data_IF_208649123005
#
_entry.id   IF_208649123005
#
_cell.length_a   1.000
_cell.length_b   1.000
_cell.length_c   1.000
_cell.angle_alpha   90.00
_cell.angle_beta   90.00
_cell.angle_gamma   90.00
#
_symmetry.space_group_name_H-M   'P 1'
#
loop_
_entity.id
_entity.type
_entity.pdbx_description
1 polymer ?
#
# COMPACT_ATOMS: atom_id res chain seq x y z
N UNK A 1 -39.08 -40.26 -15.09
CA UNK A 1 -38.90 -38.35 -15.72
C UNK A 1 -37.56 -37.91 -15.86
N UNK A 2 -36.55 -38.33 -16.59
CA UNK A 2 -35.20 -38.13 -16.43
C UNK A 2 -35.19 -36.40 -16.90
N UNK A 3 -34.30 -35.51 -16.14
CA UNK A 3 -34.02 -34.32 -16.15
C UNK A 3 -32.73 -34.56 -17.09
N UNK A 4 -32.72 -34.16 -17.59
CA UNK A 4 -31.40 -33.77 -18.67
C UNK A 4 -30.92 -32.05 -18.85
N UNK A 5 -29.87 -31.93 -17.97
CA UNK A 5 -29.07 -30.69 -18.41
C UNK A 5 -28.88 -30.44 -19.89
N UNK A 6 -29.69 -28.96 -20.72
CA UNK A 6 -29.46 -29.06 -22.13
C UNK A 6 -27.70 -28.81 -22.25
N UNK A 7 -27.60 -29.82 -23.46
CA UNK A 7 -25.70 -30.03 -23.72
C UNK A 7 -25.00 -28.85 -23.39
N UNK A 8 -26.07 -27.51 -24.29
CA UNK A 8 -25.95 -26.21 -24.50
C UNK A 8 -25.98 -25.20 -23.16
N UNK A 9 -25.44 -25.87 -21.88
CA UNK A 9 -25.30 -24.86 -20.81
C UNK A 9 -24.45 -23.71 -20.92
N UNK A 10 -24.35 -22.26 -20.97
CA UNK A 10 -24.06 -21.40 -20.88
C UNK A 10 -24.06 -20.71 -19.38
N UNK A 11 -23.04 -20.55 -18.68
CA UNK A 11 -23.03 -19.94 -17.74
C UNK A 11 -22.66 -18.04 -18.03
N UNK A 12 -23.20 -17.61 -17.25
CA UNK A 12 -23.30 -16.13 -16.94
C UNK A 12 -22.72 -15.49 -15.95
N UNK A 13 -22.04 -14.46 -15.74
CA UNK A 13 -20.59 -14.50 -14.13
C UNK A 13 -21.11 -13.12 -13.85
N UNK A 14 -21.12 -13.31 -12.44
CA UNK A 14 -21.43 -11.86 -11.82
C UNK A 14 -20.07 -11.28 -10.98
N UNK A 15 -19.94 -10.14 -10.70
CA UNK A 15 -19.00 -9.64 -10.02
C UNK A 15 -19.94 -8.59 -8.62
N UNK A 16 -19.89 -8.46 -7.58
CA UNK A 16 -20.93 -8.10 -6.53
C UNK A 16 -21.99 -7.92 -6.97
N UNK A 17 -22.85 -8.67 -7.41
CA UNK A 17 -24.19 -8.84 -8.00
C UNK A 17 -24.28 -7.93 -9.37
N UNK A 18 -23.19 -7.82 -10.05
CA UNK A 18 -23.46 -7.21 -11.38
C UNK A 18 -22.69 -8.22 -12.59
N UNK A 19 -23.15 -8.01 -13.26
CA UNK A 19 -22.86 -8.74 -14.69
C UNK A 19 -21.25 -8.55 -15.17
N UNK A 20 -20.98 -9.66 -15.28
CA UNK A 20 -19.50 -9.54 -15.99
C UNK A 20 -19.25 -9.06 -17.82
N UNK A 21 -19.24 -8.49 -18.29
CA UNK A 21 -19.07 -8.72 -19.66
C UNK A 21 -18.32 -9.43 -19.89
N UNK A 22 -19.11 -9.56 -21.33
CA UNK A 22 -17.92 -10.94 -21.82
C UNK A 22 -17.39 -12.19 -21.54
N UNK A 23 -18.37 -12.71 -19.88
CA UNK A 23 -17.45 -13.80 -19.15
C UNK A 23 -18.38 -15.11 -19.89
N UNK A 24 -19.42 -15.35 -20.22
CA UNK A 24 -19.89 -16.17 -21.25
C UNK A 24 -18.64 -17.71 -21.02
N UNK A 25 -19.04 -18.79 -20.24
CA UNK A 25 -18.77 -20.00 -20.67
C UNK A 25 -19.49 -20.96 -20.74
N UNK A 26 -19.20 -22.04 -21.41
CA UNK A 26 -19.77 -23.09 -21.56
C UNK A 26 -18.93 -24.52 -20.18
N UNK A 27 -18.11 -23.78 -19.68
CA UNK A 27 -18.47 -24.56 -18.36
C UNK A 27 -18.62 -23.73 -17.05
N UNK A 28 -18.52 -24.56 -16.07
CA UNK A 28 -18.74 -24.37 -15.06
C UNK A 28 -17.58 -23.27 -14.25
N UNK A 29 -16.50 -22.69 -14.62
CA UNK A 29 -15.10 -22.31 -14.66
C UNK A 29 -15.06 -20.70 -15.08
N UNK A 30 -14.83 -19.97 -14.59
CA UNK A 30 -14.41 -18.58 -14.78
C UNK A 30 -12.92 -18.50 -14.36
N UNK A 31 -12.38 -17.94 -15.63
CA UNK A 31 -10.95 -17.89 -16.11
C UNK A 31 -10.61 -16.17 -15.66
N UNK A 32 -10.21 -15.73 -14.53
CA UNK A 32 -9.25 -14.50 -14.85
C UNK A 32 -8.13 -14.35 -15.05
N UNK A 33 -7.46 -13.51 -16.47
CA UNK A 33 -5.95 -13.55 -16.52
C UNK A 33 -5.75 -12.58 -16.29
N UNK A 34 -4.14 -12.50 -15.68
CA UNK A 34 -3.60 -11.49 -15.19
C UNK A 34 -4.26 -10.47 -13.97
N UNK A 35 -4.66 -11.12 -13.33
CA UNK A 35 -5.22 -10.90 -11.91
C UNK A 35 -4.87 -9.53 -11.15
N UNK A 36 -5.22 -8.83 -10.93
CA UNK A 36 -4.98 -7.27 -10.26
C UNK A 36 -6.17 -7.11 -9.00
N UNK A 37 -5.48 -6.02 -8.20
CA UNK A 37 -6.01 -5.66 -6.91
C UNK A 37 -7.37 -5.29 -7.53
N UNK A 38 -7.90 -5.01 -8.36
CA UNK A 38 -8.93 -4.40 -8.86
C UNK A 38 -10.20 -5.61 -9.15
N UNK A 39 -9.60 -6.58 -9.22
CA UNK A 39 -10.24 -8.30 -9.22
C UNK A 39 -11.32 -9.14 -7.40
N UNK A 40 -10.37 -8.15 -6.66
CA UNK A 40 -11.19 -8.08 -5.04
C UNK A 40 -13.06 -8.43 -5.54
N UNK A 41 -13.46 -9.08 -5.15
CA UNK A 41 -14.83 -9.05 -5.12
C UNK A 41 -15.80 -10.27 -4.75
N UNK A 42 -17.13 -10.25 -4.98
CA UNK A 42 -17.87 -11.58 -4.59
C UNK A 42 -18.50 -11.77 -5.92
N UNK A 43 -17.90 -13.48 -6.65
CA UNK A 43 -18.28 -13.66 -7.59
C UNK A 43 -19.35 -15.00 -7.24
N UNK A 44 -20.66 -14.90 -8.29
CA UNK A 44 -21.30 -15.68 -8.81
C UNK A 44 -21.22 -16.08 -10.12
N UNK A 45 -22.38 -17.26 -10.62
CA UNK A 45 -22.97 -17.58 -11.40
C UNK A 45 -24.58 -17.81 -11.55
N UNK A 46 -25.09 -17.53 -12.50
CA UNK A 46 -26.43 -18.53 -13.46
C UNK A 46 -26.03 -18.72 -14.43
N UNK A 47 -26.78 -20.17 -14.59
CA UNK A 47 -27.44 -20.41 -15.95
C UNK A 47 -27.83 -19.05 -17.41
N UNK A 48 -27.85 -19.12 -18.41
CA UNK A 48 -28.29 -18.55 -19.24
C UNK A 48 -29.87 -18.58 -19.43
N UNK A 49 -30.87 -17.79 -19.13
CA UNK A 49 -32.13 -18.26 -19.08
C UNK A 49 -32.53 -18.43 -17.58
N UNK A 50 -31.75 -18.25 -16.70
CA UNK A 50 -32.35 -18.70 -15.35
C UNK A 50 -31.43 -17.75 -14.47
N UNK A 51 -31.30 -16.64 -14.71
CA UNK A 51 -30.39 -15.48 -14.28
C UNK A 51 -31.06 -15.14 -12.49
N UNK A 52 -32.20 -15.46 -12.96
CA UNK A 52 -33.23 -14.71 -11.32
C UNK A 52 -32.49 -15.99 -9.97
N UNK A 53 -31.94 -17.36 -10.42
CA UNK A 53 -31.31 -18.54 -9.41
C UNK A 53 -29.90 -18.25 -9.66
N UNK A 54 -29.29 -17.22 -9.10
CA UNK A 54 -27.48 -16.78 -9.32
C UNK A 54 -27.17 -18.14 -8.15
N UNK A 55 -25.86 -18.46 -8.33
CA UNK A 55 -25.45 -19.84 -7.18
C UNK A 55 -25.34 -18.46 -5.60
N UNK A 56 -24.89 -19.32 -5.03
CA UNK A 56 -23.96 -18.37 -3.61
C UNK A 56 -22.85 -18.00 -3.84
N UNK A 57 -22.38 -16.82 -3.69
CA UNK A 57 -21.51 -15.70 -3.67
C UNK A 57 -20.16 -16.14 -2.99
N UNK A 58 -18.68 -15.95 -3.80
CA UNK A 58 -17.84 -16.52 -3.28
C UNK A 58 -16.63 -15.35 -3.31
N UNK A 59 -16.17 -15.50 -1.94
CA UNK A 59 -15.30 -13.62 -1.88
C UNK A 59 -13.85 -14.62 -2.62
N UNK A 60 -13.58 -13.95 -3.60
CA UNK A 60 -11.89 -13.81 -4.12
C UNK A 60 -11.22 -12.26 -3.43
N UNK A 61 -10.25 -12.17 -2.76
CA UNK A 61 -9.07 -11.56 -2.18
C UNK A 61 -8.04 -11.56 -3.01
N UNK A 62 -7.72 -10.28 -3.16
CA UNK A 62 -5.89 -10.69 -4.32
C UNK A 62 -5.55 -9.90 -3.33
N UNK A 63 -4.64 -10.88 -2.89
CA UNK A 63 -2.95 -10.09 -2.13
C UNK A 63 -2.23 -9.75 -2.41
N UNK A 64 -1.21 -8.52 -2.46
CA UNK A 64 -0.19 -8.05 -2.96
C UNK A 64 0.64 -7.15 -2.37
N UNK A 65 2.04 -7.33 -2.36
CA UNK A 65 3.64 -6.39 -1.66
C UNK A 65 2.96 -4.97 -1.74
N UNK A 66 3.62 -4.27 -0.59
CA UNK A 66 4.20 -2.77 -0.64
C UNK A 66 4.60 -2.32 -1.92
N UNK A 67 3.05 -1.31 -2.61
CA UNK A 67 3.21 -0.25 -3.67
C UNK A 67 3.30 1.06 -3.15
N UNK A 68 4.03 1.92 -4.24
CA UNK A 68 3.76 3.29 -3.51
C UNK A 68 3.70 4.09 -2.27
N UNK A 69 4.89 3.22 -2.04
CA UNK A 69 5.73 3.59 -0.38
C UNK A 69 6.15 5.00 -0.49
N UNK A 70 5.74 5.47 0.68
CA UNK A 70 6.43 7.40 0.61
C UNK A 70 6.81 7.79 1.65
N UNK A 71 7.63 8.69 1.37
CA UNK A 71 7.69 9.15 3.05
C UNK A 71 7.24 10.57 3.19
N UNK A 72 6.82 11.27 4.11
CA UNK A 72 6.50 12.66 4.44
C UNK A 72 7.53 13.11 5.85
N UNK A 73 7.57 14.43 6.12
CA UNK A 73 7.64 14.63 7.49
C UNK A 73 7.67 16.10 7.81
N UNK A 74 7.70 16.45 9.11
CA UNK A 74 6.61 17.02 10.21
C UNK A 74 7.76 17.94 11.42
N UNK A 75 8.06 18.82 11.53
CA UNK A 75 7.12 20.17 10.62
C UNK A 75 8.03 20.23 9.05
N UNK A 76 7.94 20.59 7.77
CA UNK A 76 8.56 20.58 6.41
C UNK A 76 9.11 21.93 6.49
N UNK A 77 10.56 22.25 5.64
CA UNK A 77 11.19 22.99 5.28
C UNK A 77 12.51 22.75 6.46
N UNK A 78 13.51 24.28 6.18
CA UNK A 78 14.43 23.56 6.88
C UNK A 78 14.14 23.63 8.47
N UNK A 79 14.56 22.70 8.97
CA UNK A 79 14.90 22.27 10.18
C UNK A 79 15.60 22.96 11.19
N UNK A 80 15.63 23.85 12.35
CA UNK A 80 16.30 24.24 12.93
C UNK A 80 17.08 23.30 14.24
N UNK A 81 17.94 23.65 14.38
CA UNK A 81 19.25 22.97 15.20
C UNK A 81 18.39 22.72 16.82
N UNK A 82 17.96 21.38 17.23
CA UNK A 82 17.55 21.41 18.44
C UNK A 82 15.83 21.42 18.59
N UNK A 83 15.46 21.43 17.61
CA UNK A 83 13.67 21.14 17.44
C UNK A 83 14.42 19.66 17.13
N UNK A 84 12.72 19.13 17.11
CA UNK A 84 12.42 17.91 16.45
C UNK A 84 11.74 17.60 15.60
N UNK A 85 11.57 16.95 14.55
CA UNK A 85 11.06 16.22 13.21
C UNK A 85 10.61 15.00 13.37
N UNK A 86 9.48 14.59 13.02
CA UNK A 86 9.01 13.26 12.63
C UNK A 86 9.08 12.80 11.02
N UNK A 87 9.55 12.06 10.94
CA UNK A 87 9.11 11.28 9.69
C UNK A 87 8.00 9.84 9.44
N UNK A 88 7.28 10.06 8.82
CA UNK A 88 6.05 9.11 8.82
C UNK A 88 6.26 8.71 7.26
N UNK A 89 5.54 6.93 7.11
CA UNK A 89 6.21 6.32 6.06
C UNK A 89 4.56 5.73 5.21
N UNK A 90 3.91 5.87 4.33
CA UNK A 90 3.03 5.35 4.01
C UNK A 90 3.35 4.64 2.58
N UNK A 91 2.52 3.37 2.55
CA UNK A 91 2.06 2.18 1.55
C UNK A 91 1.05 1.80 1.39
N UNK A 92 0.72 1.25 -0.04
CA UNK A 92 -0.60 1.06 0.02
C UNK A 92 -0.17 -1.05 -0.10
N UNK A 93 -1.05 -2.11 0.46
CA UNK A 93 -0.38 -3.39 0.51
C UNK A 93 -1.56 -4.27 1.10
N UNK A 94 -1.83 -5.01 0.46
CA UNK A 94 -3.07 -6.16 1.03
C UNK A 94 -2.18 -7.63 0.74
N UNK A 95 -2.13 -8.65 2.38
CA UNK A 95 -2.66 -7.64 4.02
C UNK A 95 -2.17 -6.02 3.75
N UNK A 96 -2.34 -5.58 4.75
CA UNK A 96 -1.46 -4.24 5.54
C UNK A 96 0.22 -4.31 5.77
N UNK A 97 0.63 -3.49 5.77
CA UNK A 97 2.44 -3.74 6.09
C UNK A 97 2.12 -3.94 7.64
N UNK A 98 3.30 -4.80 8.20
CA UNK A 98 3.47 -5.24 9.33
C UNK A 98 4.36 -4.94 9.81
N UNK A 99 5.63 -4.18 8.89
CA UNK A 99 6.86 -3.48 9.50
C UNK A 99 7.38 -2.60 8.61
N UNK A 100 7.61 -1.49 9.32
CA UNK A 100 8.55 -0.40 8.34
C UNK A 100 10.19 -0.57 9.25
N UNK A 101 10.63 -0.06 8.68
CA UNK A 101 12.25 0.20 8.88
C UNK A 101 12.69 1.37 8.52
N UNK A 102 13.58 2.13 9.11
CA UNK A 102 14.27 3.69 8.48
C UNK A 102 15.69 3.53 8.52
N UNK A 103 15.79 4.31 7.11
CA UNK A 103 17.31 4.18 7.43
C UNK A 103 17.76 5.60 6.79
N UNK A 104 18.48 5.95 6.92
CA UNK A 104 19.36 6.81 6.60
C UNK A 104 20.47 6.62 5.23
N UNK A 105 20.33 7.31 3.86
CA UNK A 105 21.30 7.24 3.02
C UNK A 105 22.45 6.87 3.51
N UNK A 106 23.39 6.11 3.27
CA UNK A 106 24.81 5.75 3.32
C UNK A 106 24.98 5.05 4.27
N UNK A 107 24.03 5.16 5.15
CA UNK A 107 24.55 4.57 7.09
C UNK A 107 23.59 2.67 6.81
N UNK A 108 24.82 2.11 6.87
CA UNK A 108 24.42 0.27 7.26
C UNK A 108 23.35 -0.05 8.00
N UNK A 109 23.14 0.61 8.98
CA UNK A 109 22.50 0.45 9.74
C UNK A 109 20.99 0.84 9.92
N UNK A 110 20.44 0.33 10.35
CA UNK A 110 18.52 0.71 10.69
C UNK A 110 18.80 1.97 11.63
N UNK A 111 18.25 3.11 11.33
CA UNK A 111 17.69 3.94 12.51
C UNK A 111 16.86 3.98 13.38
N UNK A 112 15.90 3.55 12.91
CA UNK A 112 13.62 3.02 13.53
C UNK A 112 13.27 2.05 12.86
N UNK A 113 12.43 1.46 13.69
CA UNK A 113 11.27 0.89 13.61
C UNK A 113 10.06 1.30 13.56
N UNK A 114 8.99 1.04 13.00
CA UNK A 114 7.75 1.78 13.27
C UNK A 114 7.47 2.56 11.93
N UNK A 115 6.13 3.02 11.88
CA UNK A 115 5.14 3.61 10.59
C UNK A 115 5.95 5.10 10.63
N UNK A 116 6.18 6.08 12.20
CA UNK A 116 6.88 6.94 12.47
C UNK A 116 8.23 6.84 12.64
N UNK A 117 8.68 8.00 12.81
CA UNK A 117 10.46 7.82 12.77
C UNK A 117 10.68 9.34 13.90
N UNK A 118 10.63 9.44 15.17
CA UNK A 118 10.96 11.46 15.43
C UNK A 118 12.58 10.94 15.39
N UNK A 119 12.95 12.41 15.41
CA UNK A 119 14.22 12.57 15.51
C UNK A 119 14.21 13.92 16.51
N UNK A 120 14.41 13.70 17.93
CA UNK A 120 14.27 14.68 18.74
C UNK A 120 15.58 15.69 19.23
N UNK A 121 16.14 17.03 19.34
CA UNK A 121 17.04 17.41 20.03
C UNK A 121 17.93 17.44 18.03
N UNK A 122 17.44 17.96 17.24
CA UNK A 122 18.39 17.38 15.89
C UNK A 122 19.65 18.04 15.91
N UNK A 123 20.45 17.61 15.06
CA UNK A 123 21.86 18.39 14.78
C UNK A 123 22.03 18.24 13.27
N UNK A 124 23.23 19.01 12.98
CA UNK A 124 23.80 19.34 11.76
C UNK A 124 24.20 17.75 11.33
N UNK A 125 24.84 16.55 11.53
CA UNK A 125 25.33 15.27 11.46
C UNK A 125 24.09 14.46 11.08
N UNK A 126 22.72 15.27 11.69
CA UNK A 126 21.06 14.14 10.99
C UNK A 126 20.73 14.43 9.88
N UNK A 127 21.48 15.53 8.77
CA UNK A 127 21.25 15.77 7.84
C UNK A 127 21.69 14.84 6.33
N UNK A 128 21.07 14.60 5.81
CA UNK A 128 20.95 13.76 4.63
C UNK A 128 19.52 13.28 4.25
N UNK A 129 19.39 12.12 3.63
CA UNK A 129 18.45 11.57 3.20
C UNK A 129 17.76 10.49 3.66
N UNK A 130 16.55 9.95 3.72
CA UNK A 130 15.89 9.22 4.80
C UNK A 130 15.19 8.27 3.73
N UNK A 131 14.96 7.37 4.16
CA UNK A 131 13.71 6.03 3.58
C UNK A 131 13.72 4.97 4.32
N UNK A 132 11.95 4.60 3.92
CA UNK A 132 11.40 3.78 4.70
C UNK A 132 11.23 2.37 4.03
N UNK A 133 11.94 1.40 4.32
CA UNK A 133 11.40 -0.20 3.80
C UNK A 133 9.94 -0.22 4.70
N UNK A 134 8.84 -0.85 3.65
CA UNK A 134 7.74 -1.20 3.80
C UNK A 134 7.21 -2.62 3.73
N UNK A 135 6.98 -3.56 4.66
CA UNK A 135 7.04 -5.10 4.40
C UNK A 135 5.73 -5.87 4.84
N UNK A 136 4.89 -6.55 3.95
CA UNK A 136 3.85 -7.76 4.44
C UNK A 136 4.25 -9.12 3.83
N UNK A 137 3.30 -9.71 4.27
CA UNK A 137 3.58 -11.22 3.90
C UNK A 137 3.81 -11.64 2.10
N UNK A 138 4.02 -10.71 1.13
CA UNK A 138 4.18 -11.05 -0.06
C UNK A 138 5.07 -10.37 -0.63
N UNK A 139 5.33 -9.36 0.28
CA UNK A 139 6.84 -8.68 0.08
C UNK A 139 6.97 -7.64 0.52
N UNK A 140 8.54 -6.74 0.46
CA UNK A 140 8.77 -5.37 0.71
C UNK A 140 9.29 -4.15 -0.72
N UNK A 141 9.08 -3.36 0.21
CA UNK A 141 9.03 -1.86 -1.42
C UNK A 141 9.64 -0.51 -0.27
N UNK A 142 10.89 -0.53 -0.66
CA UNK A 142 11.56 1.22 0.00
C UNK A 142 10.81 1.93 -1.19
N UNK A 143 10.58 3.33 -0.19
CA UNK A 143 10.41 4.58 -0.40
C UNK A 143 11.60 5.35 -1.16
N UNK A 144 10.69 6.45 -2.13
CA UNK A 144 12.12 7.52 -2.38
C UNK A 144 12.79 8.04 -0.90
N UNK A 145 13.65 8.67 -1.24
CA UNK A 145 14.66 9.57 -0.18
C UNK A 145 14.05 10.41 0.08
N UNK A 146 13.96 11.14 1.32
CA UNK A 146 13.59 12.34 1.30
C UNK A 146 14.72 13.25 2.15
N UNK A 147 14.73 14.22 1.50
CA UNK A 147 15.93 15.09 2.22
C UNK A 147 15.91 15.78 3.44
N UNK A 148 16.88 15.81 4.41
CA UNK A 148 16.43 16.45 5.80
C UNK A 148 17.65 17.62 5.76
N UNK A 149 17.26 18.94 5.87
CA UNK A 149 17.96 19.97 5.78
C UNK A 149 17.75 20.15 7.47
N UNK A 150 19.06 20.59 7.97
CA UNK A 150 18.90 21.22 8.99
C UNK A 150 19.26 22.40 9.16
N UNK A 151 19.04 23.35 9.82
CA UNK A 151 19.19 25.02 9.47
C UNK A 151 20.29 25.36 11.49
N UNK A 152 21.41 25.84 11.38
CA UNK A 152 22.05 26.27 12.54
C UNK A 152 21.34 26.82 13.22
N UNK A 153 21.35 26.71 14.85
CA UNK A 153 20.52 28.15 15.43
C UNK A 153 21.63 29.04 16.01
N UNK A 154 21.08 30.34 14.83
CA UNK A 154 21.53 31.87 15.09
C UNK A 154 22.01 32.10 16.56
N UNK A 155 22.72 32.04 16.99
CA UNK A 155 23.04 32.27 18.35
C UNK A 155 23.18 34.14 18.13
N UNK A 156 22.05 34.90 19.03
CA UNK A 156 21.96 36.45 19.30
C UNK A 156 23.39 36.57 20.42
N UNK A 157 24.20 36.94 20.04
CA UNK A 157 25.87 37.31 20.74
C UNK A 157 26.14 38.50 19.77
N UNK A 158 25.40 39.62 19.66
CA UNK A 158 25.86 40.94 19.10
C UNK A 158 24.80 41.96 20.39
N UNK A 159 24.95 43.14 20.48
CA UNK A 159 24.29 44.27 21.26
C UNK A 159 24.35 43.63 22.92
N UNK A 160 25.93 43.58 23.55
CA UNK A 160 25.98 44.23 24.53
C UNK A 160 27.23 45.46 24.43
N UNK A 161 27.10 46.11 23.91
CA UNK A 161 28.30 47.04 24.22
C UNK A 161 27.45 48.40 23.50
N UNK A 162 26.71 49.02 24.42
CA UNK A 162 27.05 50.87 25.09
C UNK A 162 26.20 50.86 26.28
#
# INVERSE_FOLDING_TARGET
>A
TKCTLDPITVYSWYKNGQPIPNSNTSSPVYILFSVSSEDTGRYSCAVEGHEDLPSAEETLTVTYGPRNTSVSVSPSGEIVEGSSVTLTCSSDANPPVYKYTWYKKNVASPKASGQSYSITNIISEDRGEYYCEAQNGRGSMNSTALMIVVAGKVSSSILQDK
#
